data_IF_729486099832
#
_entry.id   IF_729486099832
#
_cell.length_a   1.000
_cell.length_b   1.000
_cell.length_c   1.000
_cell.angle_alpha   90.00
_cell.angle_beta   90.00
_cell.angle_gamma   90.00
#
_symmetry.space_group_name_H-M   'P 1'
#
loop_
_entity.id
_entity.type
_entity.pdbx_description
1 polymer ?
#
# COMPACT_ATOMS: atom_id res chain seq x y z
N UNK A 1 -14.48 7.90 -15.54
CA UNK A 1 -13.72 8.54 -14.90
C UNK A 1 -13.24 10.00 -15.15
N UNK A 2 -13.54 10.55 -14.12
CA UNK A 2 -13.57 12.50 -14.32
C UNK A 2 -12.44 12.62 -14.81
N UNK A 3 -13.31 13.65 -15.57
CA UNK A 3 -12.27 14.89 -16.79
C UNK A 3 -11.46 16.04 -15.70
N UNK A 4 -11.19 15.68 -14.87
CA UNK A 4 -10.66 16.44 -13.90
C UNK A 4 -8.81 16.06 -13.87
N UNK A 5 -8.69 14.92 -13.89
CA UNK A 5 -7.18 14.57 -14.31
C UNK A 5 -6.34 15.28 -15.39
N UNK A 6 -7.07 15.50 -17.01
CA UNK A 6 -6.11 16.07 -17.88
C UNK A 6 -5.65 17.58 -17.83
N UNK A 7 -6.41 18.05 -17.01
CA UNK A 7 -6.23 19.45 -16.94
C UNK A 7 -4.74 19.73 -15.98
N UNK A 8 -4.05 18.97 -14.99
CA UNK A 8 -3.03 19.30 -14.39
C UNK A 8 -1.77 18.71 -14.95
N UNK A 9 -1.50 17.93 -15.98
CA UNK A 9 -0.32 16.89 -16.67
C UNK A 9 0.14 16.28 -15.78
N UNK A 10 -0.51 15.72 -14.62
CA UNK A 10 -0.08 14.69 -13.63
C UNK A 10 -1.53 13.97 -13.27
N UNK A 11 -1.06 12.49 -13.82
CA UNK A 11 -1.76 11.56 -12.76
C UNK A 11 -2.36 11.39 -11.15
N UNK A 12 -0.99 11.83 -10.90
CA UNK A 12 -1.02 12.16 -8.98
C UNK A 12 -1.80 13.36 -8.45
N UNK A 13 -2.50 13.18 -7.69
CA UNK A 13 -3.46 14.53 -6.80
C UNK A 13 -3.16 14.29 -5.40
N UNK A 14 -2.65 15.36 -4.88
CA UNK A 14 -2.83 15.39 -3.17
C UNK A 14 -3.49 16.37 -2.61
N UNK A 15 -4.22 15.67 -2.07
CA UNK A 15 -5.20 16.22 -1.48
C UNK A 15 -5.69 15.79 -0.16
N UNK A 16 -5.92 17.19 1.07
CA UNK A 16 -6.77 16.54 2.31
C UNK A 16 -8.08 16.23 1.59
N UNK A 17 -8.01 14.86 2.88
CA UNK A 17 -9.46 13.96 2.97
C UNK A 17 -10.02 13.82 4.07
N UNK A 18 -10.48 13.30 4.77
CA UNK A 18 -11.11 12.49 5.90
C UNK A 18 -10.79 11.17 5.68
N UNK A 19 -9.89 10.33 6.54
CA UNK A 19 -9.21 8.98 6.11
C UNK A 19 -10.36 8.41 5.76
N UNK A 20 -11.45 8.20 6.76
CA UNK A 20 -12.79 7.21 6.29
C UNK A 20 -13.42 7.36 5.75
N UNK A 21 -13.16 7.88 4.61
CA UNK A 21 -14.51 8.41 3.57
C UNK A 21 -14.62 6.72 2.64
N UNK A 22 -16.00 6.85 2.53
CA UNK A 22 -16.82 5.72 1.85
C UNK A 22 -15.87 5.86 0.51
N UNK A 23 -15.60 4.68 -0.12
CA UNK A 23 -15.21 4.21 -1.62
C UNK A 23 -16.61 3.46 -1.87
N UNK A 24 -17.33 3.93 -2.95
CA UNK A 24 -18.33 3.38 -3.66
C UNK A 24 -19.13 2.52 -2.73
N UNK A 25 -19.40 3.64 -1.32
CA UNK A 25 -20.26 2.49 -0.62
C UNK A 25 -20.05 1.65 0.44
N UNK A 26 -18.38 1.27 0.31
CA UNK A 26 -17.62 0.51 0.93
C UNK A 26 -16.63 1.38 2.37
N UNK A 27 -16.47 0.79 3.28
CA UNK A 27 -15.48 1.21 4.28
C UNK A 27 -14.40 0.65 3.74
N UNK A 28 -12.87 1.46 3.95
CA UNK A 28 -11.90 1.28 3.37
C UNK A 28 -11.40 0.55 4.87
N UNK A 29 -10.46 -0.75 4.36
CA UNK A 29 -9.80 -1.88 5.70
C UNK A 29 -8.48 -0.77 5.82
N UNK A 30 -8.61 -0.68 7.00
CA UNK A 30 -7.18 -0.55 7.43
C UNK A 30 -6.05 -1.44 7.51
N UNK A 31 -5.15 -1.06 6.71
CA UNK A 31 -3.71 -2.09 6.73
C UNK A 31 -2.57 -1.69 7.24
N UNK A 32 -2.51 -0.76 7.72
CA UNK A 32 -1.16 -0.16 8.67
C UNK A 32 -2.00 1.03 9.43
N UNK A 33 -1.73 1.08 11.00
CA UNK A 33 -1.58 2.17 11.93
C UNK A 33 -0.26 2.27 12.84
N UNK A 34 0.53 3.55 12.76
CA UNK A 34 1.14 4.04 13.35
C UNK A 34 1.28 5.74 14.31
N UNK A 35 1.50 5.42 15.56
CA UNK A 35 0.90 6.21 16.22
C UNK A 35 2.15 6.61 17.30
N UNK A 36 2.00 7.64 18.15
CA UNK A 36 3.03 8.23 19.24
C UNK A 36 4.08 9.13 18.58
N UNK A 37 5.26 8.67 19.27
CA UNK A 37 6.61 9.75 18.69
C UNK A 37 6.97 9.66 17.52
N UNK A 38 7.80 10.36 16.66
CA UNK A 38 8.35 10.42 15.16
C UNK A 38 7.40 9.90 14.11
N UNK A 39 5.80 10.00 14.72
CA UNK A 39 4.98 9.77 13.30
C UNK A 39 4.75 11.16 12.36
N UNK A 40 5.34 12.27 13.14
CA UNK A 40 5.62 13.69 12.20
C UNK A 40 6.22 13.42 11.59
N UNK A 41 7.81 12.39 11.63
CA UNK A 41 8.71 12.20 10.85
C UNK A 41 8.31 11.44 9.75
N UNK A 42 7.81 10.50 10.18
CA UNK A 42 6.70 9.61 8.61
C UNK A 42 6.07 10.14 8.04
N UNK A 43 5.30 11.34 8.24
CA UNK A 43 4.30 12.04 7.56
C UNK A 43 5.16 12.94 6.28
N UNK A 44 6.23 13.26 7.02
CA UNK A 44 7.15 13.94 5.78
C UNK A 44 7.32 13.23 5.01
N UNK A 45 7.95 12.10 5.48
CA UNK A 45 8.64 10.89 5.04
C UNK A 45 7.64 10.52 3.39
N UNK A 46 6.58 10.06 3.96
CA UNK A 46 5.56 10.16 2.88
C UNK A 46 5.04 11.25 2.05
N UNK A 47 4.98 12.28 2.44
CA UNK A 47 4.59 13.48 1.21
C UNK A 47 5.80 13.61 0.69
N UNK A 48 7.45 13.28 0.95
CA UNK A 48 8.35 13.49 0.02
C UNK A 48 8.59 12.56 -0.66
N UNK A 49 7.74 10.80 -0.42
CA UNK A 49 8.40 10.14 -1.19
C UNK A 49 7.30 10.11 -2.25
N UNK A 50 5.60 10.56 -1.81
CA UNK A 50 4.80 11.39 -2.90
C UNK A 50 4.87 12.37 -3.96
N UNK A 51 5.37 13.16 -3.45
CA UNK A 51 6.62 13.95 -4.21
C UNK A 51 7.16 13.49 -5.48
N UNK A 52 8.25 12.45 -4.65
CA UNK A 52 9.28 11.76 -5.64
C UNK A 52 8.93 11.03 -6.46
N UNK A 53 7.57 10.48 -6.85
CA UNK A 53 7.07 9.28 -7.52
C UNK A 53 7.64 9.30 -8.57
N UNK A 54 8.31 9.02 -9.54
CA UNK A 54 8.56 8.57 -10.87
C UNK A 54 7.07 8.33 -11.78
N UNK A 55 6.16 7.81 -11.43
CA UNK A 55 5.40 7.89 -12.48
C UNK A 55 4.16 9.06 -12.31
N UNK A 56 4.01 9.92 -11.68
CA UNK A 56 2.91 10.87 -11.20
C UNK A 56 2.73 11.51 -12.79
N UNK A 57 2.79 11.35 -13.72
CA UNK A 57 2.36 11.52 -14.72
C UNK A 57 1.72 10.45 -16.33
N UNK A 58 2.16 9.58 -15.05
CA UNK A 58 1.71 7.91 -15.80
C UNK A 58 0.37 7.58 -15.58
N UNK A 59 -0.73 7.21 -16.01
CA UNK A 59 -1.29 6.16 -15.34
C UNK A 59 -1.91 5.14 -16.22
N UNK A 60 -1.67 3.57 -15.51
CA UNK A 60 -1.73 2.92 -16.59
C UNK A 60 -2.67 1.39 -15.76
N UNK A 61 -4.27 1.09 -15.73
CA UNK A 61 -4.90 0.22 -14.99
C UNK A 61 -4.34 -0.77 -15.19
N UNK A 62 -3.56 -1.18 -15.69
CA UNK A 62 -2.62 -2.62 -15.99
C UNK A 62 -1.91 -3.03 -17.32
N UNK A 63 -0.71 -3.28 -16.75
CA UNK A 63 0.29 -4.01 -15.36
C UNK A 63 -0.01 -2.85 -14.56
N UNK A 64 0.37 -1.23 -14.88
CA UNK A 64 0.58 -0.27 -14.42
C UNK A 64 1.76 0.25 -15.17
N UNK A 65 1.95 2.08 -14.45
CA UNK A 65 1.43 2.46 -13.36
C UNK A 65 0.25 3.05 -12.73
N UNK A 66 -0.14 2.28 -11.76
CA UNK A 66 -1.71 2.50 -10.97
C UNK A 66 -1.73 3.20 -9.54
N UNK A 67 -2.89 3.44 -8.96
CA UNK A 67 -3.04 3.88 -7.27
C UNK A 67 -2.10 2.79 -6.86
N UNK A 68 -2.15 1.39 -7.04
CA UNK A 68 -1.33 0.39 -6.02
C UNK A 68 -0.01 0.36 -6.21
N UNK A 69 0.57 1.02 -7.74
CA UNK A 69 1.76 0.76 -8.12
C UNK A 69 2.31 2.36 -6.94
N UNK A 70 1.41 3.27 -7.10
CA UNK A 70 1.69 4.63 -6.18
C UNK A 70 1.88 4.11 -4.28
N UNK A 71 1.15 3.67 -4.40
CA UNK A 71 1.05 2.59 -2.28
C UNK A 71 2.07 2.19 -2.42
N UNK A 72 2.57 1.02 -3.19
CA UNK A 72 3.95 0.08 -2.76
C UNK A 72 4.79 0.72 -3.13
N UNK A 73 4.70 1.97 -4.28
CA UNK A 73 6.32 2.85 -4.17
C UNK A 73 6.67 3.37 -2.40
N UNK A 74 5.31 3.98 -2.66
CA UNK A 74 5.49 4.91 -0.86
C UNK A 74 6.12 4.13 0.34
N UNK A 75 5.46 2.83 0.09
CA UNK A 75 5.21 2.08 1.21
C UNK A 75 7.05 1.26 1.10
N UNK A 76 7.83 0.82 -0.20
CA UNK A 76 9.06 0.88 -0.15
C UNK A 76 10.08 1.83 0.36
N UNK A 77 9.63 3.33 0.07
CA UNK A 77 10.18 4.72 0.49
C UNK A 77 10.14 4.80 1.88
N UNK A 78 9.22 4.65 2.85
CA UNK A 78 8.95 4.44 4.01
C UNK A 78 8.91 2.85 4.89
N UNK A 79 9.66 2.14 5.06
CA UNK A 79 9.47 0.51 5.41
C UNK A 79 8.76 0.78 7.09
N UNK A 80 8.98 1.63 7.62
CA UNK A 80 8.41 1.55 9.20
C UNK A 80 6.88 1.71 9.21
N UNK A 81 6.39 1.60 8.07
CA UNK A 81 5.21 1.78 7.63
C UNK A 81 4.90 -0.17 7.88
N UNK A 82 5.26 -0.36 7.26
CA UNK A 82 5.28 -2.49 7.43
C UNK A 82 3.93 -2.63 6.57
N UNK A 83 3.69 -1.94 5.91
CA UNK A 83 2.45 -2.31 4.79
C UNK A 83 2.48 -3.66 3.99
N UNK A 84 1.77 -4.43 4.24
CA UNK A 84 1.66 -5.66 3.07
C UNK A 84 0.29 -5.59 2.57
N UNK A 85 0.77 -5.03 1.18
CA UNK A 85 -0.69 -4.88 0.29
C UNK A 85 -1.20 -6.23 0.30
N UNK A 86 -2.81 -6.03 -0.09
CA UNK A 86 -3.55 -6.92 -0.08
C UNK A 86 -2.97 -7.76 -1.91
N UNK A 87 -3.65 -8.97 -1.70
CA UNK A 87 -2.91 -9.88 -3.72
C UNK A 87 -4.03 -9.33 -4.43
N UNK A 88 -5.27 -8.43 -4.08
CA UNK A 88 -6.22 -8.29 -4.67
C UNK A 88 -5.63 -6.65 -5.25
N UNK A 89 -4.46 -5.94 -4.75
CA UNK A 89 -4.21 -4.82 -5.32
C UNK A 89 -3.05 -5.06 -6.67
N UNK A 90 -3.60 -5.18 -7.72
CA UNK A 90 -3.61 -5.39 -8.95
C UNK A 90 -2.17 -4.20 -9.18
N UNK A 91 -1.06 -4.38 -9.97
CA UNK A 91 -0.30 -3.21 -10.17
C UNK A 91 0.62 -2.95 -8.79
N UNK A 92 0.70 -3.41 -7.46
CA UNK A 92 1.34 -2.99 -6.49
C UNK A 92 3.36 -3.71 -6.68
N UNK A 93 2.67 -4.99 -8.31
CA UNK A 93 4.64 -5.45 -8.10
C UNK A 93 5.19 -4.92 -9.70
N UNK A 94 4.26 -3.95 -10.09
CA UNK A 94 5.01 -2.81 -11.31
C UNK A 94 6.15 -2.07 -10.53
N UNK A 95 7.09 -2.14 -11.12
CA UNK A 95 8.54 -1.43 -10.93
C UNK A 95 9.35 -0.43 -12.34
N UNK A 96 8.48 -0.04 -12.74
CA UNK A 96 9.22 0.49 -13.93
C UNK A 96 9.85 -0.56 -15.09
N UNK A 97 11.11 -0.21 -15.03
CA UNK A 97 12.08 -0.77 -15.55
C UNK A 97 13.20 -1.41 -14.79
N UNK A 98 12.99 -1.01 -13.39
CA UNK A 98 14.02 -2.07 -12.41
C UNK A 98 13.09 -3.29 -12.41
N UNK A 99 14.27 -4.34 -12.40
CA UNK A 99 13.89 -5.63 -12.26
C UNK A 99 13.58 -6.43 -10.71
N UNK A 100 14.61 -5.29 -10.19
CA UNK A 100 14.70 -5.51 -8.21
C UNK A 100 14.20 -4.26 -7.68
N UNK A 101 13.73 -4.77 -6.31
CA UNK A 101 13.63 -3.53 -5.85
C UNK A 101 13.20 -4.09 -4.10
N UNK A 102 13.47 -3.63 -2.92
CA UNK A 102 12.96 -4.03 -1.47
C UNK A 102 11.04 -4.30 -1.91
N UNK A 103 10.98 -5.48 -0.86
CA UNK A 103 9.72 -5.30 -0.52
C UNK A 103 8.82 -4.43 -0.13
N UNK A 104 7.57 -4.17 0.25
CA UNK A 104 6.63 -3.01 0.59
C UNK A 104 6.83 -2.54 1.71
N UNK A 105 6.64 -3.54 2.45
CA UNK A 105 7.09 -3.24 3.86
C UNK A 105 8.46 -3.28 4.30
N UNK A 106 9.71 -3.67 3.82
CA UNK A 106 10.99 -3.38 3.23
C UNK A 106 11.82 -4.77 4.26
N UNK A 107 11.05 -5.88 4.54
CA UNK A 107 11.41 -6.54 5.14
C UNK A 107 11.96 -7.88 3.98
N UNK A 108 12.12 -7.49 2.70
CA UNK A 108 12.18 -8.55 2.13
C UNK A 108 13.08 -8.27 0.65
N UNK A 109 13.20 -8.60 -0.37
CA UNK A 109 12.98 -8.40 -1.85
C UNK A 109 11.98 -8.49 -2.87
N UNK A 110 12.11 -8.11 -3.94
CA UNK A 110 11.02 -8.44 -4.64
C UNK A 110 11.53 -8.13 -6.32
N UNK A 111 11.00 -9.08 -6.95
CA UNK A 111 11.69 -9.47 -8.52
C UNK A 111 10.51 -9.11 -9.48
N UNK A 112 10.68 -8.47 -9.78
CA UNK A 112 9.27 -8.67 -11.40
C UNK A 112 9.47 -7.97 -12.37
N UNK A 113 8.96 -8.63 -13.26
CA UNK A 113 9.25 -8.49 -15.20
C UNK A 113 8.13 -7.69 -15.41
N UNK A 114 8.14 -5.95 -15.47
CA UNK A 114 7.23 -5.22 -15.43
C UNK A 114 5.74 -5.00 -15.08
N UNK A 115 5.42 -5.53 -13.60
CA UNK A 115 4.53 -6.15 -13.18
C UNK A 115 3.69 -7.21 -13.89
N UNK A 116 4.01 -7.83 -14.31
CA UNK A 116 3.56 -9.01 -15.21
C UNK A 116 3.64 -10.40 -14.71
N UNK A 117 5.15 -10.46 -14.29
CA UNK A 117 5.86 -11.74 -13.65
C UNK A 117 6.96 -11.19 -12.40
N UNK A 118 6.40 -11.86 -11.13
CA UNK A 118 7.53 -11.49 -10.30
C UNK A 118 7.46 -12.43 -9.08
N UNK A 119 7.91 -12.62 -8.74
CA UNK A 119 8.46 -13.40 -6.90
C UNK A 119 8.79 -11.74 -6.26
N UNK A 120 8.12 -12.52 -4.54
CA UNK A 120 8.42 -11.40 -3.56
C UNK A 120 8.60 -12.34 -2.50
N UNK A 121 10.07 -11.95 -1.71
CA UNK A 121 9.98 -13.49 -0.51
C UNK A 121 10.17 -11.77 0.86
N UNK A 122 9.54 -11.98 1.67
CA UNK A 122 9.42 -10.87 2.55
C UNK A 122 9.56 -11.62 4.27
N UNK A 123 9.53 -11.42 5.06
CA UNK A 123 8.85 -11.75 6.22
C UNK A 123 7.92 -11.13 7.09
N UNK A 124 7.29 -10.03 6.15
CA UNK A 124 5.71 -9.38 6.57
C UNK A 124 5.02 -10.06 5.41
N UNK A 125 5.26 -9.55 4.36
CA UNK A 125 4.37 -10.33 3.25
C UNK A 125 4.45 -12.07 2.65
N UNK A 126 5.38 -12.83 3.58
CA UNK A 126 5.89 -13.66 3.15
C UNK A 126 6.14 -14.33 1.36
N UNK A 127 5.89 -15.52 1.04
CA UNK A 127 6.14 -15.75 -0.29
C UNK A 127 4.94 -14.99 -1.08
N UNK A 128 5.28 -14.92 -2.19
CA UNK A 128 3.74 -14.31 -3.10
C UNK A 128 4.14 -14.28 -4.67
N UNK A 129 3.97 -15.36 -5.67
CA UNK A 129 4.15 -15.26 -7.23
C UNK A 129 2.77 -14.34 -7.46
N UNK A 130 3.52 -13.51 -8.56
CA UNK A 130 2.85 -12.54 -9.63
C UNK A 130 2.64 -13.29 -11.02
N UNK A 131 1.91 -13.62 -11.39
CA UNK A 131 1.47 -13.92 -13.09
C UNK A 131 0.07 -12.93 -13.78
N UNK A 132 0.75 -12.43 -14.29
CA UNK A 132 0.03 -11.14 -15.12
C UNK A 132 -0.72 -9.87 -14.37
N UNK A 133 -0.12 -9.69 -13.08
CA UNK A 133 -0.78 -8.77 -12.66
C UNK A 133 -1.42 -9.77 -10.65
N UNK A 134 -1.93 -10.87 -10.89
CA UNK A 134 -2.46 -11.70 -10.41
C UNK A 134 -1.39 -12.24 -9.19
N UNK A 135 -1.74 -12.02 -8.05
CA UNK A 135 -0.54 -12.06 -6.88
C UNK A 135 -1.00 -13.57 -5.61
N UNK A 136 -0.88 -14.58 -6.33
CA UNK A 136 -0.85 -16.00 -5.67
C UNK A 136 0.00 -15.75 -4.58
N UNK A 137 -0.07 -16.14 -2.99
CA UNK A 137 1.00 -16.45 -2.24
C UNK A 137 0.76 -17.02 -0.74
N UNK A 138 1.53 -17.26 0.15
CA UNK A 138 1.44 -17.92 1.45
C UNK A 138 1.88 -17.30 2.62
N UNK A 139 1.81 -16.93 3.96
CA UNK A 139 2.17 -16.17 4.83
C UNK A 139 2.21 -17.11 5.29
N UNK A 140 3.88 -17.84 6.11
CA UNK A 140 4.20 -18.77 7.09
C UNK A 140 3.95 -18.45 8.31
N UNK A 141 4.32 -16.79 8.58
CA UNK A 141 4.25 -16.44 9.87
C UNK A 141 3.29 -16.20 10.79
N UNK A 142 1.98 -15.68 9.41
CA UNK A 142 0.33 -15.78 10.13
C UNK A 142 0.04 -16.30 9.06
N UNK A 143 -0.15 -17.78 9.51
CA UNK A 143 -0.65 -18.88 8.53
C UNK A 143 -1.77 -18.25 7.83
N UNK A 144 -1.61 -18.19 6.47
CA UNK A 144 -2.88 -17.68 5.11
C UNK A 144 -2.59 -17.96 4.40
N UNK A 145 -3.41 -18.30 3.02
CA UNK A 145 -3.02 -18.14 1.80
C UNK A 145 -3.89 -16.58 1.32
N UNK A 146 -3.06 -16.61 0.14
CA UNK A 146 -2.98 -15.35 -0.08
C UNK A 146 -3.66 -15.57 -2.04
N UNK A 147 -4.55 -15.23 -2.47
CA UNK A 147 -5.94 -15.45 -3.61
C UNK A 147 -5.91 -14.00 -4.73
N UNK A 148 -5.82 -14.02 -5.42
CA UNK A 148 -6.22 -12.92 -6.55
C UNK A 148 -7.33 -13.08 -6.56
N UNK A 149 -8.63 -11.57 -6.56
CA UNK A 149 -9.56 -11.24 -6.60
C UNK A 149 -10.12 -11.68 -5.01
N UNK A 150 -9.82 -12.68 -4.00
CA UNK A 150 -10.60 -12.81 -3.13
C UNK A 150 -10.02 -12.44 -2.21
N UNK A 151 -8.85 -12.20 -2.08
CA UNK A 151 -7.80 -11.64 -0.91
C UNK A 151 -7.33 -12.23 -0.05
N UNK A 152 -6.91 -12.68 1.29
CA UNK A 152 -6.30 -13.32 2.30
C UNK A 152 -7.03 -14.00 3.04
N UNK A 153 -6.83 -15.38 2.99
CA UNK A 153 -7.39 -16.24 3.82
C UNK A 153 -6.74 -16.97 5.07
N UNK A 154 -7.15 -16.80 5.89
CA UNK A 154 -6.37 -17.85 7.13
C UNK A 154 -6.52 -16.75 8.27
N UNK A 155 -5.84 -17.19 9.53
CA UNK A 155 -5.04 -16.03 10.63
C UNK A 155 -5.38 -14.86 10.18
N UNK A 156 -5.73 -13.77 11.19
CA UNK A 156 -5.70 -12.68 11.05
C UNK A 156 -4.20 -12.01 11.56
N UNK A 157 -3.40 -11.03 10.65
CA UNK A 157 -2.22 -10.92 11.28
C UNK A 157 -2.45 -10.11 12.59
N UNK A 158 -1.19 -11.01 13.55
CA UNK A 158 -1.39 -9.75 14.81
C UNK A 158 -1.56 -8.36 14.55
N UNK A 159 -2.42 -7.52 14.83
CA UNK A 159 -1.98 -6.44 14.59
C UNK A 159 -1.16 -5.83 15.25
N UNK A 160 0.12 -5.08 15.09
CA UNK A 160 0.97 -4.36 15.62
C UNK A 160 0.54 -3.35 16.54
N UNK A 161 -0.48 -3.76 16.98
CA UNK A 161 -0.93 -2.47 17.78
C UNK A 161 0.12 -2.67 19.42
N UNK A 162 0.78 -1.52 18.82
CA UNK A 162 2.18 -1.24 20.08
C UNK A 162 0.99 0.05 20.60
N UNK A 163 -0.39 -0.04 20.28
CA UNK A 163 -1.18 0.91 21.61
C UNK A 163 -0.31 0.62 22.92
N UNK A 164 0.50 2.38 23.39
CA UNK A 164 0.16 2.87 24.78
C UNK A 164 -0.64 2.24 25.67
N UNK A 165 -0.66 1.58 26.85
CA UNK A 165 -1.83 1.57 27.27
C UNK A 165 -2.16 3.02 27.86
N UNK A 166 -3.79 3.45 27.75
CA UNK A 166 -4.38 4.43 28.45
C UNK A 166 -4.71 5.63 27.66
N UNK A 167 -4.73 5.24 26.51
CA UNK A 167 -5.87 6.69 25.82
C UNK A 167 -7.15 6.56 25.67
N UNK A 168 -8.02 6.25 26.43
CA UNK A 168 -9.63 6.27 25.97
C UNK A 168 -9.84 7.00 24.23
N UNK A 169 -10.51 5.88 23.96
CA UNK A 169 -11.29 6.13 22.52
C UNK A 169 -12.93 7.36 22.67
N UNK A 170 -12.28 8.11 23.77
CA UNK A 170 -13.65 9.18 23.72
C UNK A 170 -13.12 10.80 23.36
N UNK A 171 -13.00 10.69 21.98
CA UNK A 171 -12.46 12.28 21.22
C UNK A 171 -13.67 12.66 21.05
N UNK A 172 -14.17 13.01 21.22
CA UNK A 172 -15.53 14.06 20.32
C UNK A 172 -15.44 14.50 19.17
N UNK A 173 -15.44 13.82 18.09
CA UNK A 173 -15.05 14.58 16.91
C UNK A 173 -15.95 16.00 16.60
N UNK A 174 -16.29 16.78 17.33
CA UNK A 174 -16.75 18.10 16.29
C UNK A 174 -16.41 18.57 15.40
N UNK A 175 -17.29 18.83 14.60
CA UNK A 175 -17.58 18.76 13.11
C UNK A 175 -16.78 20.99 13.33
N UNK A 176 -15.45 20.90 12.35
CA UNK A 176 -15.69 22.39 11.77
C UNK A 176 -16.72 22.16 11.15
N UNK A 177 -17.58 22.92 11.06
CA UNK A 177 -18.37 23.53 9.38
C UNK A 177 -17.46 24.36 8.77
#
# INVERSE_FOLDING_TARGET
MSSRFRRTGTALAIRQRVPHARWFGHTPELLAEKRGVGVDALIERIDQAAREYPFAREYTVWPGPNSNTFTAYVARAVPELEVDLPPTAIGKDYLGRRLLAAAPSGSGFQVSLFGLLGVLVSGVEGLEINVLGLTFGIDALSPALKLPLVGRLGAARPENSAAPPGISTDLPYDVVR
#
